data_IF_834570410044
#
_entry.id   IF_834570410044
#
_cell.length_a   1.000
_cell.length_b   1.000
_cell.length_c   1.000
_cell.angle_alpha   90.00
_cell.angle_beta   90.00
_cell.angle_gamma   90.00
#
_symmetry.space_group_name_H-M   'P 1'
#
loop_
_entity.id
_entity.type
_entity.pdbx_description
1 polymer ?
#
# COMPACT_ATOMS: atom_id res chain seq x y z
N UNK A 1 -17.09 -2.08 2.81
CA UNK A 1 -16.60 -1.11 2.33
C UNK A 1 -15.55 -1.13 1.15
N UNK A 2 -14.89 -2.16 2.16
CA UNK A 2 -13.49 -2.51 1.41
C UNK A 2 -13.87 -3.12 -0.14
N UNK A 3 -14.31 -4.26 -0.07
CA UNK A 3 -15.43 -4.55 -1.46
C UNK A 3 -15.84 -3.38 -2.41
N UNK A 4 -16.43 -2.73 -1.76
CA UNK A 4 -17.04 -1.15 -2.98
C UNK A 4 -16.44 -0.84 -3.12
N UNK A 5 -14.71 -0.27 -2.58
CA UNK A 5 -14.02 0.41 -2.55
C UNK A 5 -12.26 0.12 -2.59
N UNK A 6 -11.83 -0.83 -3.77
CA UNK A 6 -10.85 -1.93 -3.32
C UNK A 6 -9.47 -1.29 -3.22
N UNK A 7 -9.37 0.22 -3.97
CA UNK A 7 -8.26 0.80 -3.74
C UNK A 7 -8.32 1.89 -2.64
N UNK A 8 -9.61 2.22 -1.96
CA UNK A 8 -9.29 3.58 -0.92
C UNK A 8 -8.64 2.85 0.26
N UNK A 9 -8.52 1.55 0.61
CA UNK A 9 -7.94 1.23 2.10
C UNK A 9 -6.45 0.82 1.92
N UNK A 10 -5.55 0.70 3.02
CA UNK A 10 -4.26 0.55 2.74
C UNK A 10 -3.93 -0.81 2.99
N UNK A 11 -5.18 -1.58 4.16
CA UNK A 11 -4.86 -2.58 4.92
C UNK A 11 -5.53 -3.44 3.74
N UNK A 12 -5.46 -5.02 3.68
CA UNK A 12 -6.03 -5.92 3.22
C UNK A 12 -7.66 -6.74 4.48
N UNK A 13 -7.86 -7.88 3.44
CA UNK A 13 -8.94 -8.44 4.75
C UNK A 13 -7.89 -9.15 4.93
N UNK A 14 -6.58 -9.82 5.28
CA UNK A 14 -6.68 -10.86 6.20
C UNK A 14 -5.88 -9.57 7.46
N UNK A 15 -5.47 -8.56 7.17
CA UNK A 15 -5.30 -7.10 8.53
C UNK A 15 -6.79 -8.09 9.44
N UNK A 16 -7.83 -7.54 8.70
CA UNK A 16 -9.04 -7.77 9.43
C UNK A 16 -9.18 -9.76 10.02
N UNK A 17 -9.34 -10.16 9.07
CA UNK A 17 -9.00 -11.31 9.99
C UNK A 17 -8.38 -11.62 11.07
N UNK A 18 -7.35 -11.10 10.93
CA UNK A 18 -6.06 -11.31 12.06
C UNK A 18 -6.54 -10.28 13.45
N UNK A 19 -7.22 -9.12 12.86
CA UNK A 19 -7.57 -8.42 14.58
C UNK A 19 -9.23 -9.50 14.73
N UNK A 20 -9.62 -10.05 14.26
CA UNK A 20 -10.88 -10.62 14.95
C UNK A 20 -10.39 -12.06 15.14
N UNK A 21 -9.38 -12.53 14.65
CA UNK A 21 -8.79 -13.62 15.57
C UNK A 21 -7.91 -13.40 16.90
N UNK A 22 -7.19 -12.37 16.91
CA UNK A 22 -6.88 -11.90 17.83
C UNK A 22 -7.54 -11.18 18.98
N UNK A 23 -9.07 -10.62 18.56
CA UNK A 23 -9.89 -10.22 19.81
C UNK A 23 -10.27 -11.25 20.50
N UNK A 24 -10.45 -13.09 19.68
CA UNK A 24 -10.79 -13.82 20.71
C UNK A 24 -9.77 -14.74 21.15
N UNK A 25 -8.38 -14.62 21.11
CA UNK A 25 -7.22 -15.48 21.07
C UNK A 25 -6.53 -14.70 22.70
N UNK A 26 -7.09 -13.34 23.06
CA UNK A 26 -6.50 -13.12 24.11
C UNK A 26 -4.86 -13.52 23.94
N UNK A 27 -4.21 -12.86 23.47
CA UNK A 27 -2.65 -13.63 22.92
C UNK A 27 -2.25 -11.68 23.57
N UNK A 28 -2.68 -10.81 23.03
CA UNK A 28 -2.32 -9.25 22.82
C UNK A 28 -3.19 -8.80 23.82
N UNK A 29 -2.64 -8.14 24.64
CA UNK A 29 -2.83 -7.16 25.63
C UNK A 29 -4.21 -5.83 24.88
N UNK A 30 -4.38 -5.87 23.58
CA UNK A 30 -4.73 -4.85 22.69
C UNK A 30 -6.28 -4.59 22.65
N UNK A 31 -6.87 -5.54 23.02
CA UNK A 31 -8.34 -5.90 23.48
C UNK A 31 -9.24 -6.55 24.65
N UNK A 32 -7.70 -6.45 25.70
CA UNK A 32 -8.72 -6.96 26.85
C UNK A 32 -8.76 -5.47 27.85
N UNK A 33 -9.93 -5.76 28.60
CA UNK A 33 -9.97 -4.68 29.56
C UNK A 33 -11.43 -4.02 29.18
N UNK A 34 -12.16 -3.17 29.62
CA UNK A 34 -13.91 -2.88 29.34
C UNK A 34 -13.48 -1.37 29.07
N UNK A 35 -12.40 -0.57 29.88
CA UNK A 35 -12.10 0.90 30.05
C UNK A 35 -10.39 0.88 29.76
N UNK A 36 -9.82 2.28 29.46
CA UNK A 36 -8.44 2.77 30.00
C UNK A 36 -8.23 2.63 31.32
N UNK A 37 -9.27 3.06 31.72
CA UNK A 37 -8.84 3.42 33.53
C UNK A 37 -8.29 1.90 33.90
N UNK A 38 -9.10 0.61 33.71
CA UNK A 38 -9.13 -0.82 33.73
C UNK A 38 -7.72 -1.39 33.30
N UNK A 39 -7.48 -0.51 32.26
CA UNK A 39 -5.75 -1.19 31.60
C UNK A 39 -4.73 -0.40 32.49
N UNK A 40 -5.17 0.66 32.70
CA UNK A 40 -3.95 1.05 33.67
C UNK A 40 -3.60 0.52 34.51
N UNK A 41 -4.76 0.53 35.42
CA UNK A 41 -4.38 -0.22 36.57
C UNK A 41 -4.39 -1.86 36.81
N UNK A 42 -4.23 -2.48 35.56
CA UNK A 42 -4.00 -3.91 35.63
C UNK A 42 -2.28 -3.96 34.84
N UNK A 43 -1.81 -2.73 34.59
CA UNK A 43 -0.62 -2.17 34.23
C UNK A 43 -1.01 -3.05 33.09
N UNK A 44 -1.86 -3.40 31.72
CA UNK A 44 -1.71 -3.93 29.95
C UNK A 44 -0.96 -3.72 29.50
N UNK A 45 0.13 -2.44 29.47
CA UNK A 45 1.01 -2.28 27.99
C UNK A 45 2.41 -2.24 28.76
N UNK A 46 2.43 -2.52 30.23
CA UNK A 46 3.69 -3.41 29.99
C UNK A 46 3.88 -4.58 30.54
N UNK A 47 2.87 -5.40 31.16
CA UNK A 47 2.37 -7.10 30.63
C UNK A 47 2.33 -7.58 29.98
N UNK A 48 1.96 -6.85 28.66
CA UNK A 48 1.09 -7.82 27.30
C UNK A 48 1.80 -7.26 26.55
N UNK A 49 2.19 -7.85 25.28
CA UNK A 49 2.18 -7.40 24.17
C UNK A 49 1.04 -6.44 22.99
N UNK A 50 1.38 -6.10 22.20
CA UNK A 50 0.32 -4.91 21.32
C UNK A 50 0.38 -5.80 20.36
N UNK A 51 -0.98 -6.01 19.70
CA UNK A 51 -1.20 -6.33 18.26
C UNK A 51 -0.45 -5.89 16.98
N UNK A 52 -0.34 -4.13 17.40
CA UNK A 52 0.06 -3.48 16.37
C UNK A 52 1.71 -4.08 16.47
N UNK A 53 2.41 -3.80 17.43
CA UNK A 53 3.39 -4.12 17.39
C UNK A 53 4.07 -5.69 16.46
N UNK A 54 2.84 -6.46 16.67
CA UNK A 54 2.83 -7.45 15.50
C UNK A 54 2.59 -7.21 13.82
N UNK A 55 1.56 -7.12 13.81
CA UNK A 55 1.02 -6.31 12.67
C UNK A 55 2.05 -5.61 11.98
N UNK A 56 2.78 -4.18 12.59
CA UNK A 56 3.03 -3.37 12.21
C UNK A 56 4.80 -4.09 12.06
N UNK A 57 4.74 -4.93 12.29
CA UNK A 57 6.69 -5.82 12.01
C UNK A 57 6.53 -6.13 10.67
N UNK A 58 5.08 -6.76 9.96
CA UNK A 58 4.87 -7.82 8.51
C UNK A 58 3.79 -7.03 7.76
N UNK A 59 4.25 -5.39 7.87
CA UNK A 59 3.44 -4.87 6.96
C UNK A 59 2.99 -5.50 5.56
N UNK A 60 4.20 -5.44 5.36
CA UNK A 60 3.64 -6.46 3.26
C UNK A 60 2.57 -7.48 3.65
N UNK A 61 2.29 -7.99 4.89
CA UNK A 61 1.41 -9.33 4.23
C UNK A 61 0.12 -8.23 4.83
N UNK A 62 -0.12 -7.39 5.45
CA UNK A 62 -1.19 -6.36 5.61
C UNK A 62 -1.67 -5.40 5.00
N UNK A 63 -0.61 -5.37 3.95
CA UNK A 63 -0.90 -4.03 2.96
C UNK A 63 -1.59 -4.70 1.53
N UNK A 64 -2.40 -3.56 1.26
CA UNK A 64 -3.14 -3.63 -0.17
C UNK A 64 -2.28 -2.75 -1.28
N UNK A 65 -1.68 -3.87 -2.52
CA UNK A 65 -1.02 -3.21 -3.54
C UNK A 65 -2.02 -2.23 -4.22
N UNK A 66 -3.18 -2.45 -4.39
CA UNK A 66 -4.26 -1.13 -4.98
C UNK A 66 -4.58 -0.33 -4.17
N UNK A 67 -4.14 -0.02 -3.13
CA UNK A 67 -4.11 1.26 -2.65
C UNK A 67 -3.36 2.80 -3.02
N UNK A 68 -4.40 3.57 -2.99
CA UNK A 68 -4.41 4.78 -4.11
C UNK A 68 -4.65 5.81 -2.67
N UNK A 69 -3.69 6.81 -2.59
CA UNK A 69 -4.16 7.65 -1.79
C UNK A 69 -4.31 9.10 -2.57
N UNK A 70 -6.08 8.88 -2.33
CA UNK A 70 -6.88 9.95 -2.93
C UNK A 70 -6.94 11.17 -1.66
N UNK A 71 -6.19 12.31 -2.09
CA UNK A 71 -6.45 13.26 -1.31
C UNK A 71 -7.57 14.07 -1.18
N UNK A 72 -8.45 14.00 0.02
CA UNK A 72 -9.76 14.45 0.42
C UNK A 72 -11.29 13.98 -0.45
N UNK A 73 -10.81 12.70 -0.60
CA UNK A 73 -11.83 11.76 -0.88
C UNK A 73 -12.69 11.20 0.00
N UNK A 74 -14.46 11.57 -0.26
CA UNK A 74 -15.14 11.06 0.70
C UNK A 74 -16.04 9.30 -0.19
N UNK A 75 -16.11 8.25 0.59
CA UNK A 75 -16.87 7.05 0.11
C UNK A 75 -18.46 7.54 0.20
N UNK A 76 -18.73 6.77 -0.32
CA UNK A 76 -20.49 7.05 -0.23
C UNK A 76 -20.74 5.27 -0.63
N UNK A 77 -20.80 4.65 0.14
CA UNK A 77 -21.46 2.90 0.02
C UNK A 77 -23.05 3.18 -0.13
N UNK A 78 -23.10 1.83 -1.03
CA UNK A 78 -24.24 1.74 -1.26
C UNK A 78 -24.94 0.04 -0.18
N UNK A 79 -25.94 0.91 0.88
CA UNK A 79 -26.02 -0.13 1.78
C UNK A 79 -27.55 -0.76 1.41
N UNK A 80 -27.67 -1.06 -0.10
CA UNK A 80 -28.99 -1.95 -0.64
C UNK A 80 -28.48 -3.64 -0.04
N UNK A 81 -29.06 -4.34 -0.05
CA UNK A 81 -28.77 -6.02 0.19
C UNK A 81 -28.25 -6.37 -0.97
N UNK A 82 -28.66 -6.11 -1.84
CA UNK A 82 -27.84 -6.11 -3.42
C UNK A 82 -26.74 -6.32 -3.62
N UNK A 83 -26.20 -5.60 -2.75
CA UNK A 83 -24.61 -4.78 -2.56
C UNK A 83 -23.74 -5.30 -1.46
N UNK A 84 -24.38 -6.03 -0.64
CA UNK A 84 -24.00 -6.34 0.72
C UNK A 84 -23.86 -8.00 0.31
N UNK A 85 -22.77 -8.43 0.53
CA UNK A 85 -22.15 -9.73 0.45
C UNK A 85 -22.18 -10.60 1.33
N UNK A 86 -22.33 -11.66 1.81
CA UNK A 86 -21.65 -12.48 3.14
C UNK A 86 -19.96 -12.47 2.98
N UNK A 87 -19.53 -12.23 3.93
CA UNK A 87 -18.04 -12.23 4.06
C UNK A 87 -17.85 -13.55 4.03
N UNK A 88 -17.85 -14.25 3.07
CA UNK A 88 -17.37 -15.70 2.69
C UNK A 88 -15.93 -16.20 3.52
N UNK A 89 -14.85 -15.27 2.98
CA UNK A 89 -13.71 -15.55 3.70
C UNK A 89 -13.07 -15.82 5.67
N UNK A 90 -14.41 -14.68 5.82
CA UNK A 90 -14.15 -15.50 7.52
C UNK A 90 -15.14 -15.86 8.03
N UNK A 91 -16.44 -16.03 7.88
CA UNK A 91 -17.56 -16.92 8.39
C UNK A 91 -17.82 -18.24 7.67
N UNK A 92 -17.22 -18.72 6.66
CA UNK A 92 -16.92 -20.15 6.26
C UNK A 92 -15.72 -20.12 5.91
N UNK A 93 -14.92 -19.65 6.18
CA UNK A 93 -13.41 -20.32 6.35
C UNK A 93 -13.16 -21.74 6.64
N UNK A 94 -13.91 -22.30 7.94
CA UNK A 94 -13.82 -23.91 8.09
C UNK A 94 -13.78 -24.82 7.02
N UNK A 95 -15.05 -24.56 6.41
CA UNK A 95 -15.50 -25.09 4.99
C UNK A 95 -14.24 -25.66 4.28
N UNK A 96 -13.86 -27.13 4.37
CA UNK A 96 -13.28 -27.12 3.20
C UNK A 96 -13.53 -27.20 1.35
N UNK A 97 -14.46 -27.62 1.39
CA UNK A 97 -15.31 -27.18 -0.11
C UNK A 97 -15.67 -25.45 -0.56
N UNK A 98 -14.93 -24.88 0.13
CA UNK A 98 -14.63 -23.47 0.16
C UNK A 98 -13.86 -22.65 0.25
N UNK A 99 -12.81 -23.02 0.65
CA UNK A 99 -11.48 -22.93 0.18
C UNK A 99 -10.73 -22.61 -0.72
N UNK A 100 -10.49 -20.95 -1.19
CA UNK A 100 -9.62 -21.13 -2.32
C UNK A 100 -8.34 -21.44 -1.87
N UNK A 101 -8.45 -22.10 -3.57
CA UNK A 101 -6.67 -23.02 -3.71
C UNK A 101 -5.56 -22.19 -3.43
N UNK A 102 -5.58 -20.80 -3.30
CA UNK A 102 -4.61 -19.77 -3.03
C UNK A 102 -4.92 -19.21 -2.03
N UNK A 103 -4.20 -19.02 -1.21
CA UNK A 103 -5.10 -17.81 0.08
C UNK A 103 -4.64 -16.53 -0.55
N UNK A 104 -5.90 -15.28 -1.03
CA UNK A 104 -5.50 -14.29 -1.68
C UNK A 104 -4.66 -13.39 -0.93
N UNK A 105 -4.12 -13.43 0.37
CA UNK A 105 -3.18 -12.76 1.18
C UNK A 105 -2.01 -12.71 0.60
N UNK A 106 -1.66 -14.23 0.09
CA UNK A 106 -0.29 -14.60 -0.72
C UNK A 106 -0.12 -13.82 -2.00
N UNK A 107 -1.31 -14.07 -2.71
CA UNK A 107 -1.01 -13.16 -4.39
C UNK A 107 -1.25 -11.41 -4.40
N UNK A 108 -1.88 -11.17 -2.77
CA UNK A 108 -1.32 -9.53 -2.93
C UNK A 108 -0.28 -9.48 -2.35
N UNK A 109 0.59 -10.40 -1.32
CA UNK A 109 1.99 -9.71 -1.16
C UNK A 109 2.57 -10.28 -2.51
N UNK A 110 2.55 -10.83 -3.57
CA UNK A 110 3.20 -11.39 -4.74
C UNK A 110 2.82 -10.37 -5.39
N UNK A 111 2.17 -9.71 -5.48
CA UNK A 111 1.34 -8.39 -6.67
C UNK A 111 2.32 -7.03 -5.75
N UNK A 112 2.28 -7.15 -4.47
CA UNK A 112 3.24 -5.85 -3.82
C UNK A 112 4.88 -6.22 -4.54
N UNK A 113 5.33 -7.30 -4.66
CA UNK A 113 7.21 -7.65 -4.83
C UNK A 113 6.43 -7.23 -6.53
N UNK A 114 6.20 -7.28 -7.23
CA UNK A 114 6.07 -6.98 -8.72
C UNK A 114 6.05 -5.54 -8.38
N UNK A 115 4.77 -5.32 -8.03
CA UNK A 115 4.43 -3.86 -8.06
C UNK A 115 6.23 -2.88 -7.91
N UNK A 116 6.81 -3.62 -6.62
CA UNK A 116 7.99 -2.56 -6.11
C UNK A 116 8.95 -2.76 -7.62
N UNK A 117 9.24 -3.73 -7.87
CA UNK A 117 10.37 -4.15 -9.31
C UNK A 117 9.72 -3.75 -10.50
N UNK A 118 8.60 -3.07 -10.62
CA UNK A 118 8.43 -2.27 -11.56
C UNK A 118 8.26 -0.90 -11.30
N UNK A 119 8.26 -0.44 -10.65
CA UNK A 119 7.89 0.94 -9.91
C UNK A 119 9.45 0.86 -10.29
N UNK A 120 10.83 0.28 -9.43
CA UNK A 120 12.20 0.46 -9.87
C UNK A 120 12.52 0.92 -11.27
N UNK A 121 11.98 -0.12 -11.90
CA UNK A 121 12.10 -0.45 -13.58
C UNK A 121 11.72 1.10 -13.95
N UNK A 122 10.53 1.64 -14.09
CA UNK A 122 10.30 3.06 -14.45
C UNK A 122 11.30 3.78 -13.69
N UNK A 123 11.49 4.07 -12.62
CA UNK A 123 12.35 4.93 -12.29
C UNK A 123 13.53 4.78 -12.93
N UNK A 124 14.49 4.04 -13.21
CA UNK A 124 15.59 3.80 -13.86
C UNK A 124 15.26 4.16 -15.32
N UNK A 125 14.05 3.60 -16.09
CA UNK A 125 14.16 4.22 -17.56
C UNK A 125 13.71 5.63 -17.15
N UNK A 126 13.12 6.21 -16.92
CA UNK A 126 12.82 7.65 -16.46
C UNK A 126 14.46 8.41 -16.35
N UNK A 127 15.26 8.02 -15.57
CA UNK A 127 16.89 8.83 -15.30
C UNK A 127 17.86 8.14 -16.78
N UNK A 128 17.37 7.37 -17.56
CA UNK A 128 18.11 7.06 -18.46
C UNK A 128 17.51 7.63 -19.39
N UNK A 129 16.06 8.43 -19.81
CA UNK A 129 15.42 9.29 -20.87
C UNK A 129 15.82 10.59 -20.36
N UNK A 130 16.00 10.75 -19.05
CA UNK A 130 16.77 12.19 -18.66
C UNK A 130 17.94 12.57 -19.20
N UNK A 131 19.11 11.63 -18.85
CA UNK A 131 20.35 11.57 -19.14
C UNK A 131 21.01 11.81 -20.94
N UNK A 132 20.05 11.17 -21.39
CA UNK A 132 19.81 11.20 -23.29
C UNK A 132 19.38 12.45 -23.37
N UNK A 133 18.26 13.19 -22.84
CA UNK A 133 17.45 14.40 -23.15
C UNK A 133 18.80 15.75 -22.83
N UNK A 134 19.67 15.73 -21.59
CA UNK A 134 20.34 16.85 -21.22
C UNK A 134 22.16 16.20 -22.64
N UNK A 135 22.48 15.00 -22.99
CA UNK A 135 23.36 14.83 -23.57
C UNK A 135 23.38 15.41 -25.24
N UNK A 136 21.51 15.09 -25.65
CA UNK A 136 21.40 15.53 -26.80
C UNK A 136 21.40 17.19 -27.26
N UNK A 137 21.06 18.16 -26.14
CA UNK A 137 21.21 19.38 -25.67
C UNK A 137 22.73 19.92 -26.07
N UNK A 138 23.96 19.04 -25.54
CA UNK A 138 24.96 20.22 -25.43
C UNK A 138 25.49 19.87 -26.99
N UNK A 139 25.01 18.63 -27.45
CA UNK A 139 25.58 18.64 -29.00
C UNK A 139 25.50 19.68 -30.35
N UNK A 140 23.61 20.39 -29.42
CA UNK A 140 22.95 21.52 -29.90
C UNK A 140 23.38 22.56 -30.65
N UNK A 141 24.75 23.68 -29.44
CA UNK A 141 25.19 24.46 -29.51
C UNK A 141 26.92 25.00 -30.20
N UNK A 142 26.49 24.73 -31.64
CA UNK A 142 28.06 25.26 -32.32
C UNK A 142 28.08 26.70 -31.92
N UNK A 143 29.08 27.26 -31.94
CA UNK A 143 29.69 28.56 -31.61
C UNK A 143 29.26 29.19 -32.93
N UNK A 144 28.71 30.63 -32.93
CA UNK A 144 28.38 31.02 -34.02
C UNK A 144 29.45 31.88 -34.51
N UNK A 145 30.29 31.42 -36.08
CA UNK A 145 31.03 32.34 -36.20
C UNK A 145 30.99 34.05 -35.94
N UNK A 146 31.55 34.88 -35.49
CA UNK A 146 31.72 35.96 -35.49
C UNK A 146 32.50 36.50 -36.91
N UNK A 147 31.76 37.15 -37.91
CA UNK A 147 31.78 37.79 -39.34
C UNK A 147 32.57 39.24 -38.76
N UNK A 148 34.01 39.70 -38.81
CA UNK A 148 34.52 40.76 -38.69
C UNK A 148 34.32 41.75 -40.35
N UNK A 149 34.24 42.86 -40.43
CA UNK A 149 33.86 43.63 -41.58
C UNK A 149 35.22 43.88 -41.84
N UNK A 150 35.72 43.73 -42.73
CA UNK A 150 36.91 44.36 -44.07
C UNK A 150 36.58 45.28 -44.21
N UNK A 151 37.64 46.33 -43.26
CA UNK A 151 37.56 47.87 -44.49
C UNK A 151 38.62 47.94 -45.33
N UNK A 152 38.10 48.26 -46.35
CA UNK A 152 39.28 48.78 -47.47
C UNK A 152 38.90 50.61 -47.79
N UNK A 153 40.08 51.15 -48.00
CA UNK A 153 40.13 52.06 -49.05
C UNK A 153 41.16 53.04 -48.85
N UNK A 154 42.31 52.75 -49.53
CA UNK A 154 43.71 53.90 -50.25
C UNK A 154 43.99 54.62 -49.11
#
# INVERSE_FOLDING_TARGET
>A
MTRQFPSAFEFNELFLITILDHLYSCLFGTFLCNCEQQRLKEDVYTKTISLWSYVNSQLDEFSNPFFVNYENHVLYPVTSLSHLELWVNYYVRWNPRMRPQTPIHQNLKELLAVRAELQKRVEDLQREVAARASASSERGSSPSHSVTPVHTSV
#
